data_IF_383282755568
#
_entry.id   IF_383282755568
#
_cell.length_a   1.000
_cell.length_b   1.000
_cell.length_c   1.000
_cell.angle_alpha   90.00
_cell.angle_beta   90.00
_cell.angle_gamma   90.00
#
_symmetry.space_group_name_H-M   'P 1'
#
loop_
_entity.id
_entity.type
_entity.pdbx_description
1 polymer ?
#
# COMPACT_ATOMS: atom_id res chain seq x y z
N UNK A 1 -74.88 -27.31 10.30
CA UNK A 1 -74.34 -26.72 9.22
C UNK A 1 -74.05 -24.95 10.32
N UNK A 2 -72.89 -24.62 9.90
CA UNK A 2 -71.76 -23.67 10.59
C UNK A 2 -72.13 -22.35 10.09
N UNK A 3 -72.89 -21.26 10.74
CA UNK A 3 -72.46 -20.24 10.25
C UNK A 3 -71.39 -19.47 10.42
N UNK A 4 -71.44 -18.59 8.94
CA UNK A 4 -70.12 -18.32 8.34
C UNK A 4 -69.54 -17.23 9.77
N UNK A 5 -70.49 -16.39 10.39
CA UNK A 5 -69.95 -15.62 10.96
C UNK A 5 -69.48 -16.03 12.50
N UNK A 6 -69.41 -17.24 12.77
CA UNK A 6 -69.05 -18.26 14.09
C UNK A 6 -67.79 -18.69 13.95
N UNK A 7 -67.29 -18.96 12.50
CA UNK A 7 -66.18 -19.46 11.97
C UNK A 7 -64.98 -18.21 12.22
N UNK A 8 -65.60 -17.32 11.34
CA UNK A 8 -64.93 -15.95 11.72
C UNK A 8 -64.81 -15.45 12.97
N UNK A 9 -65.95 -15.78 14.00
CA UNK A 9 -65.31 -15.61 15.83
C UNK A 9 -64.10 -16.55 16.25
N UNK A 10 -64.53 -17.65 15.82
CA UNK A 10 -63.58 -18.85 15.99
C UNK A 10 -61.89 -18.49 15.69
N UNK A 11 -61.99 -17.83 14.36
CA UNK A 11 -60.55 -17.50 13.93
C UNK A 11 -60.14 -15.95 14.59
N UNK A 12 -60.97 -15.14 14.63
CA UNK A 12 -60.57 -14.12 15.95
C UNK A 12 -60.06 -14.48 17.16
N UNK A 13 -60.80 -15.60 17.63
CA UNK A 13 -60.32 -16.00 18.99
C UNK A 13 -58.76 -16.86 19.07
N UNK A 14 -58.91 -17.33 18.08
CA UNK A 14 -57.31 -18.21 17.73
C UNK A 14 -56.56 -17.66 17.38
N UNK A 15 -56.49 -15.99 16.97
CA UNK A 15 -55.42 -15.11 16.93
C UNK A 15 -55.64 -14.44 17.81
N UNK A 16 -55.88 -14.22 18.72
CA UNK A 16 -55.76 -13.45 20.19
C UNK A 16 -56.41 -12.06 19.59
N UNK A 17 -57.38 -11.80 18.69
CA UNK A 17 -57.40 -10.74 18.38
C UNK A 17 -59.40 -10.36 18.89
N UNK A 18 -59.84 -11.18 19.30
CA UNK A 18 -61.41 -11.12 19.41
C UNK A 18 -61.76 -10.17 20.51
N UNK A 19 -63.02 -9.31 20.13
CA UNK A 19 -63.66 -8.57 21.48
C UNK A 19 -64.65 -9.06 22.57
N UNK A 20 -64.44 -8.72 24.02
CA UNK A 20 -64.89 -9.59 24.99
C UNK A 20 -66.31 -9.90 24.52
N UNK A 21 -67.31 -8.74 23.75
CA UNK A 21 -68.80 -8.79 23.41
C UNK A 21 -68.94 -9.95 22.50
N UNK A 22 -67.54 -10.00 21.40
CA UNK A 22 -68.09 -11.09 20.17
C UNK A 22 -67.65 -12.47 20.66
N UNK A 23 -66.41 -12.73 22.16
CA UNK A 23 -66.37 -14.00 22.86
C UNK A 23 -67.08 -14.55 23.56
N UNK A 24 -68.24 -13.59 24.15
CA UNK A 24 -69.64 -14.30 24.76
C UNK A 24 -70.21 -14.86 23.75
N UNK A 25 -70.65 -14.23 22.47
CA UNK A 25 -71.29 -14.56 21.12
C UNK A 25 -70.93 -15.95 20.83
N UNK A 26 -69.52 -16.30 21.07
CA UNK A 26 -69.06 -17.95 20.38
C UNK A 26 -69.05 -18.41 21.64
N UNK A 27 -68.92 -18.28 22.81
CA UNK A 27 -69.22 -18.83 24.06
C UNK A 27 -70.62 -19.60 23.71
N UNK A 28 -71.65 -18.60 23.66
CA UNK A 28 -73.05 -19.07 23.74
C UNK A 28 -73.35 -20.07 22.87
N UNK A 29 -72.64 -19.41 21.59
CA UNK A 29 -72.64 -20.52 20.24
C UNK A 29 -72.52 -22.32 20.30
N UNK A 30 -71.25 -21.82 21.20
CA UNK A 30 -70.20 -23.18 21.24
C UNK A 30 -70.82 -24.48 22.28
N UNK A 31 -71.77 -23.65 23.24
CA UNK A 31 -72.20 -24.44 24.33
C UNK A 31 -73.61 -25.09 23.65
N UNK A 32 -74.64 -24.26 22.57
CA UNK A 32 -75.54 -24.60 21.85
C UNK A 32 -75.47 -25.64 20.88
N UNK A 33 -74.38 -25.45 20.21
CA UNK A 33 -74.29 -25.93 18.84
C UNK A 33 -72.95 -27.15 18.92
N UNK A 34 -73.19 -28.54 18.66
CA UNK A 34 -71.98 -29.51 18.51
C UNK A 34 -71.24 -29.65 17.59
N UNK A 35 -71.72 -29.66 16.32
CA UNK A 35 -71.12 -29.50 15.27
C UNK A 35 -69.78 -28.09 14.99
N UNK A 36 -70.54 -27.14 15.68
CA UNK A 36 -69.16 -26.04 15.93
C UNK A 36 -68.35 -26.39 16.97
N UNK A 37 -68.60 -26.68 18.34
CA UNK A 37 -67.62 -27.29 19.67
C UNK A 37 -66.58 -27.93 18.59
N UNK A 38 -67.20 -28.97 18.13
CA UNK A 38 -65.79 -29.86 17.78
C UNK A 38 -65.25 -29.48 16.42
N UNK A 39 -65.44 -28.91 15.75
CA UNK A 39 -64.63 -28.16 14.68
C UNK A 39 -63.77 -27.58 15.53
N UNK A 40 -64.17 -26.37 16.39
CA UNK A 40 -63.11 -25.26 17.50
C UNK A 40 -62.75 -26.31 18.22
N UNK A 41 -63.07 -27.36 18.47
CA UNK A 41 -61.79 -28.73 19.53
C UNK A 41 -61.18 -29.13 18.63
N UNK A 42 -60.99 -29.56 17.38
CA UNK A 42 -60.22 -29.74 16.21
C UNK A 42 -59.18 -28.89 15.71
N UNK A 43 -59.47 -27.66 15.46
CA UNK A 43 -58.65 -26.55 15.39
C UNK A 43 -57.82 -26.25 16.37
N UNK A 44 -58.48 -26.22 17.09
CA UNK A 44 -57.42 -26.06 18.76
C UNK A 44 -56.51 -27.20 18.88
N UNK A 45 -56.94 -28.41 18.96
CA UNK A 45 -55.43 -29.63 18.65
C UNK A 45 -54.65 -29.96 18.16
N UNK A 46 -55.18 -29.11 16.60
CA UNK A 46 -53.95 -28.59 15.43
C UNK A 46 -53.06 -28.00 15.94
N UNK A 47 -53.96 -26.57 16.23
CA UNK A 47 -52.79 -25.32 16.70
C UNK A 47 -51.92 -26.04 17.72
N UNK A 48 -52.24 -26.80 18.53
CA UNK A 48 -51.48 -27.35 20.43
C UNK A 48 -50.45 -28.40 19.17
N UNK A 49 -50.70 -29.41 18.56
CA UNK A 49 -49.79 -29.98 18.21
C UNK A 49 -48.46 -29.40 16.97
N UNK A 50 -49.41 -28.41 16.24
CA UNK A 50 -48.00 -27.70 15.50
C UNK A 50 -47.13 -26.65 16.29
N UNK A 51 -47.60 -26.03 17.35
CA UNK A 51 -47.15 -25.65 18.62
C UNK A 51 -45.64 -26.99 19.41
N UNK A 52 -46.17 -28.20 19.53
CA UNK A 52 -45.40 -28.96 20.01
C UNK A 52 -44.43 -29.41 19.27
N UNK A 53 -44.19 -28.94 17.94
CA UNK A 53 -43.21 -29.43 17.31
C UNK A 53 -41.86 -28.24 17.25
N UNK A 54 -42.12 -27.18 17.74
CA UNK A 54 -41.18 -26.24 17.59
C UNK A 54 -40.05 -26.15 18.05
N UNK A 55 -39.60 -26.79 19.15
CA UNK A 55 -38.36 -27.09 19.26
C UNK A 55 -37.38 -27.84 18.51
N UNK A 56 -36.74 -26.83 17.41
CA UNK A 56 -35.88 -27.41 16.41
C UNK A 56 -34.35 -26.25 16.80
N UNK A 57 -33.62 -26.51 17.14
CA UNK A 57 -32.69 -25.75 17.34
C UNK A 57 -31.52 -26.04 15.94
N UNK A 58 -31.10 -24.61 15.63
CA UNK A 58 -29.94 -24.57 15.11
C UNK A 58 -28.79 -25.94 14.95
N UNK A 59 -27.89 -26.20 14.01
CA UNK A 59 -26.82 -26.88 14.09
C UNK A 59 -25.68 -25.80 14.79
N UNK A 60 -25.11 -26.78 15.23
CA UNK A 60 -23.91 -25.53 15.97
C UNK A 60 -22.92 -24.98 15.18
N UNK A 61 -23.05 -25.56 13.51
CA UNK A 61 -22.37 -24.46 12.75
C UNK A 61 -22.92 -23.88 11.88
N UNK A 62 -24.03 -23.27 12.05
CA UNK A 62 -25.37 -22.36 11.17
C UNK A 62 -24.75 -21.61 10.84
N UNK A 63 -24.60 -20.50 11.91
CA UNK A 63 -23.60 -19.37 11.39
C UNK A 63 -22.47 -19.38 10.88
N UNK A 64 -21.44 -20.01 11.13
CA UNK A 64 -19.97 -20.14 10.26
C UNK A 64 -20.90 -20.70 8.96
N UNK A 65 -21.60 -21.86 8.28
CA UNK A 65 -21.40 -21.73 7.51
C UNK A 65 -22.71 -20.66 6.42
N UNK A 66 -23.27 -19.77 7.35
CA UNK A 66 -23.64 -18.63 6.27
C UNK A 66 -22.80 -18.21 6.23
N UNK A 67 -22.11 -17.53 7.24
CA UNK A 67 -20.97 -16.23 6.51
C UNK A 67 -20.12 -16.95 5.69
N UNK A 68 -19.43 -18.37 5.63
CA UNK A 68 -18.78 -18.74 4.64
C UNK A 68 -19.59 -18.68 3.73
N UNK A 69 -20.70 -18.77 3.25
CA UNK A 69 -21.87 -18.55 1.78
C UNK A 69 -22.10 -17.14 1.26
N UNK A 70 -21.39 -16.20 1.97
CA UNK A 70 -21.62 -14.81 1.55
C UNK A 70 -20.72 -14.18 0.82
N UNK A 71 -21.42 -13.61 -0.22
CA UNK A 71 -20.08 -13.11 -1.58
C UNK A 71 -19.52 -11.87 -0.20
N UNK A 72 -17.81 -12.35 -0.73
CA UNK A 72 -17.00 -12.11 -0.21
C UNK A 72 -16.84 -10.49 -0.31
N UNK A 73 -16.71 -9.47 0.64
CA UNK A 73 -16.68 -7.85 0.23
C UNK A 73 -15.58 -7.74 -0.42
N UNK A 74 -16.31 -6.79 -1.12
CA UNK A 74 -15.17 -6.12 -2.98
C UNK A 74 -13.90 -5.46 -2.01
N UNK A 75 -12.41 -5.76 -2.45
CA UNK A 75 -11.46 -5.57 -2.37
C UNK A 75 -11.10 -3.95 -1.86
N UNK A 76 -11.73 -3.14 -2.97
CA UNK A 76 -12.00 -1.70 -2.64
C UNK A 76 -12.77 -1.27 -1.12
N UNK A 77 -13.09 -2.05 -0.85
CA UNK A 77 -13.84 -1.37 0.63
C UNK A 77 -12.59 -1.79 1.73
N UNK A 78 -11.57 -2.78 1.48
CA UNK A 78 -10.37 -3.05 2.50
C UNK A 78 -9.11 -1.98 2.00
N UNK A 79 -8.95 -1.72 1.16
CA UNK A 79 -7.80 -0.84 0.83
C UNK A 79 -8.17 0.29 1.45
N UNK A 80 -9.29 0.90 1.20
CA UNK A 80 -10.12 1.80 1.89
C UNK A 80 -10.23 2.18 3.37
N UNK A 81 -10.39 0.97 4.08
CA UNK A 81 -10.22 1.03 5.68
C UNK A 81 -9.06 0.87 5.86
N UNK A 82 -8.35 -0.06 5.46
CA UNK A 82 -6.60 -0.06 5.79
C UNK A 82 -6.19 1.74 5.65
N UNK A 83 -6.41 2.35 4.56
CA UNK A 83 -5.72 3.85 4.77
C UNK A 83 -6.52 4.66 5.61
N UNK A 84 -8.01 4.23 5.88
CA UNK A 84 -8.92 5.51 6.98
C UNK A 84 -8.17 4.44 8.36
N UNK A 85 -7.77 3.74 8.89
CA UNK A 85 -7.59 3.27 10.08
C UNK A 85 -6.05 3.16 10.27
N UNK A 86 -4.44 3.62 9.00
CA UNK A 86 -3.63 3.74 9.17
C UNK A 86 -2.90 5.36 8.57
N UNK A 87 -3.38 6.66 9.13
CA UNK A 87 -3.35 7.82 8.52
C UNK A 87 -2.01 7.81 8.80
N UNK A 88 -1.02 7.71 10.04
CA UNK A 88 0.31 7.99 10.25
C UNK A 88 1.32 7.33 8.71
N UNK A 89 0.87 6.31 8.77
CA UNK A 89 1.68 5.64 7.66
C UNK A 89 1.04 6.46 5.96
N UNK A 90 0.61 6.28 5.85
CA UNK A 90 -0.56 6.86 4.72
C UNK A 90 0.32 8.42 4.40
N UNK A 91 0.42 9.37 5.66
CA UNK A 91 0.77 10.60 6.02
C UNK A 91 2.93 10.41 5.56
N UNK A 92 3.13 9.14 6.34
CA UNK A 92 4.69 9.04 6.10
C UNK A 92 4.70 8.38 4.50
N UNK A 93 4.12 7.97 3.92
CA UNK A 93 4.82 7.37 1.97
C UNK A 93 4.95 8.55 1.78
N UNK A 94 3.14 9.63 1.27
CA UNK A 94 3.55 10.69 0.63
C UNK A 94 4.51 11.75 1.10
N UNK A 95 4.90 11.96 2.51
CA UNK A 95 5.55 12.51 2.98
C UNK A 95 6.94 12.16 2.34
N UNK A 96 7.59 10.65 2.14
CA UNK A 96 9.02 9.92 1.64
C UNK A 96 9.03 10.31 0.04
N UNK A 97 7.58 10.36 -0.40
CA UNK A 97 7.43 10.62 -1.98
C UNK A 97 7.78 11.92 -2.20
N UNK A 98 6.95 12.65 -1.52
CA UNK A 98 7.71 14.40 -2.08
C UNK A 98 9.09 14.38 -1.61
N UNK A 99 9.54 14.08 -0.62
CA UNK A 99 10.70 14.59 -0.15
C UNK A 99 11.73 13.64 -1.03
N UNK A 100 11.64 12.18 -1.66
CA UNK A 100 13.00 11.74 -2.79
C UNK A 100 12.74 12.53 -4.28
N UNK A 101 11.11 13.35 -4.27
CA UNK A 101 10.88 13.64 -5.85
C UNK A 101 11.56 14.68 -5.52
N UNK A 102 11.79 15.51 -4.35
CA UNK A 102 12.74 16.89 -3.63
C UNK A 102 14.04 16.36 -4.48
N UNK A 103 14.96 15.68 -3.57
CA UNK A 103 15.91 14.95 -3.81
C UNK A 103 16.48 14.91 -5.14
N UNK A 104 15.44 14.23 -5.93
CA UNK A 104 15.81 13.93 -7.24
C UNK A 104 15.80 15.22 -7.92
N UNK A 105 14.80 16.14 -7.97
CA UNK A 105 15.12 17.26 -8.10
C UNK A 105 16.10 17.90 -8.05
N UNK A 106 17.41 18.06 -6.91
CA UNK A 106 18.02 18.56 -7.19
C UNK A 106 19.34 18.01 -7.36
N UNK A 107 18.93 17.10 -7.68
CA UNK A 107 19.95 16.04 -8.41
C UNK A 107 20.08 16.37 -9.88
N UNK A 108 19.11 16.78 -10.78
CA UNK A 108 19.55 17.33 -12.15
C UNK A 108 19.84 18.47 -12.48
N UNK A 109 20.48 19.05 -11.11
CA UNK A 109 21.03 20.47 -11.56
C UNK A 109 22.30 20.17 -11.39
N UNK A 110 23.26 19.21 -10.77
CA UNK A 110 24.84 19.12 -10.80
C UNK A 110 25.47 18.60 -11.82
N UNK A 111 24.64 18.60 -13.26
CA UNK A 111 25.52 18.42 -15.00
C UNK A 111 25.96 19.42 -15.29
N UNK A 112 26.93 20.70 -14.41
CA UNK A 112 27.85 21.49 -14.85
C UNK A 112 29.25 21.21 -15.36
N UNK A 113 29.88 21.28 -16.41
CA UNK A 113 31.26 21.12 -16.78
C UNK A 113 32.21 21.95 -16.10
N UNK A 114 33.37 21.37 -15.67
CA UNK A 114 34.40 21.87 -14.94
C UNK A 114 35.76 20.97 -14.97
N UNK A 115 36.70 21.69 -14.97
CA UNK A 115 37.73 21.07 -15.63
C UNK A 115 38.90 21.88 -14.42
N UNK A 116 39.83 21.15 -13.90
CA UNK A 116 41.24 21.62 -12.86
C UNK A 116 41.95 22.72 -13.35
N UNK A 117 42.51 23.55 -12.78
CA UNK A 117 42.99 24.73 -13.77
C UNK A 117 44.78 24.20 -13.58
N UNK A 118 44.76 23.90 -14.51
CA UNK A 118 46.06 23.56 -15.02
C UNK A 118 46.35 24.58 -16.12
N UNK A 119 47.58 24.74 -16.41
CA UNK A 119 48.47 25.37 -17.50
C UNK A 119 48.46 24.48 -18.76
N UNK A 120 47.93 25.27 -19.90
CA UNK A 120 48.23 24.66 -20.75
C UNK A 120 47.11 23.61 -21.60
N UNK A 121 46.22 23.55 -20.70
CA UNK A 121 44.97 23.19 -21.37
C UNK A 121 43.82 24.14 -22.23
N UNK A 122 43.25 23.40 -23.14
CA UNK A 122 42.77 24.10 -24.09
C UNK A 122 41.12 24.28 -24.02
N UNK A 123 40.17 24.84 -23.16
CA UNK A 123 38.94 24.38 -23.47
C UNK A 123 38.31 24.81 -24.41
N UNK A 124 37.18 23.91 -25.38
CA UNK A 124 36.43 24.05 -26.48
C UNK A 124 35.12 23.60 -26.21
N UNK A 125 34.26 23.52 -26.61
CA UNK A 125 32.67 23.10 -26.39
C UNK A 125 32.88 21.73 -25.59
N UNK A 126 32.76 22.00 -24.43
CA UNK A 126 33.40 20.85 -22.96
C UNK A 126 33.81 19.96 -23.28
N UNK A 127 34.97 20.27 -24.26
CA UNK A 127 36.45 19.11 -24.78
C UNK A 127 37.46 20.11 -24.05
N UNK A 128 38.07 19.61 -23.19
CA UNK A 128 39.79 19.56 -22.39
C UNK A 128 40.83 18.96 -23.54
N UNK A 129 41.11 19.49 -23.75
CA UNK A 129 42.44 19.53 -24.74
C UNK A 129 43.79 19.63 -24.62
N UNK A 130 44.33 18.45 -24.65
CA UNK A 130 45.89 18.94 -24.00
C UNK A 130 46.88 18.91 -25.31
N UNK A 131 46.91 20.00 -25.86
CA UNK A 131 47.76 20.01 -27.43
C UNK A 131 49.47 19.35 -27.46
N UNK A 132 49.50 18.61 -28.71
CA UNK A 132 50.36 18.56 -29.16
C UNK A 132 51.79 19.34 -28.76
N UNK A 133 53.09 18.14 -28.31
CA UNK A 133 53.93 19.09 -27.53
C UNK A 133 54.12 19.85 -26.67
N UNK A 134 53.15 20.21 -25.94
CA UNK A 134 52.68 20.35 -24.14
C UNK A 134 52.71 19.40 -23.24
N UNK A 135 53.37 19.89 -22.35
CA UNK A 135 53.36 18.81 -21.14
C UNK A 135 52.32 19.74 -19.70
N UNK A 136 51.79 19.06 -19.33
CA UNK A 136 50.55 19.78 -17.98
C UNK A 136 51.53 18.69 -17.03
N UNK A 137 51.72 19.50 -15.92
CA UNK A 137 51.84 18.90 -14.54
C UNK A 137 50.96 18.96 -13.68
N UNK A 138 50.54 18.04 -13.17
CA UNK A 138 49.80 17.88 -11.88
C UNK A 138 48.55 17.23 -12.09
N UNK A 139 47.59 16.82 -11.55
CA UNK A 139 46.66 16.13 -11.77
C UNK A 139 45.08 16.53 -12.92
N UNK A 140 44.87 16.21 -13.57
CA UNK A 140 43.61 16.47 -14.76
C UNK A 140 42.02 16.24 -14.15
N UNK A 141 41.63 16.91 -13.75
CA UNK A 141 40.25 16.18 -13.76
C UNK A 141 39.36 17.11 -14.66
N UNK A 142 38.13 16.75 -15.61
CA UNK A 142 37.52 17.04 -16.15
C UNK A 142 36.16 16.04 -15.49
N UNK A 143 34.85 16.69 -15.62
CA UNK A 143 33.86 17.16 -15.03
C UNK A 143 32.91 16.95 -16.05
N UNK A 144 31.69 15.93 -16.39
CA UNK A 144 30.70 16.11 -17.57
C UNK A 144 31.16 16.92 -18.80
N UNK A 145 32.15 15.99 -19.16
CA UNK A 145 32.96 16.68 -20.39
C UNK A 145 33.73 15.85 -21.33
N UNK A 146 34.94 15.81 -22.29
CA UNK A 146 35.40 15.11 -23.03
C UNK A 146 36.69 15.69 -22.74
N UNK A 147 37.68 14.83 -22.62
CA UNK A 147 39.49 14.75 -22.50
C UNK A 147 39.79 14.01 -23.58
N UNK A 148 40.81 14.79 -24.49
CA UNK A 148 41.57 15.06 -25.44
C UNK A 148 42.97 14.98 -25.25
N UNK A 149 43.39 13.88 -25.68
CA UNK A 149 45.12 13.99 -24.94
C UNK A 149 45.87 13.68 -25.94
N UNK A 150 46.61 14.73 -26.47
CA UNK A 150 47.81 14.46 -27.85
C UNK A 150 49.00 14.92 -27.14
N UNK A 151 49.06 15.53 -26.15
CA UNK A 151 50.34 15.71 -25.27
C UNK A 151 50.71 14.73 -24.39
N UNK A 152 51.62 15.62 -23.15
CA UNK A 152 51.89 14.76 -21.77
C UNK A 152 51.22 15.44 -20.60
N UNK A 153 50.62 14.80 -20.05
CA UNK A 153 50.40 14.75 -18.87
C UNK A 153 51.15 14.30 -17.58
N UNK A 154 51.75 14.59 -17.28
CA UNK A 154 52.25 14.52 -15.65
C UNK A 154 51.68 14.71 -14.17
N UNK A 155 51.25 13.43 -14.56
CA UNK A 155 50.02 13.79 -13.08
C UNK A 155 48.98 12.42 -13.54
N UNK A 156 48.19 12.33 -12.28
CA UNK A 156 46.58 11.69 -12.54
C UNK A 156 46.14 11.92 -13.58
N UNK A 157 44.80 11.38 -14.49
CA UNK A 157 43.76 11.64 -14.74
C UNK A 157 42.44 11.08 -14.24
N UNK A 158 41.44 12.06 -14.04
CA UNK A 158 39.95 11.92 -13.22
C UNK A 158 39.24 12.36 -14.54
N UNK A 159 38.61 11.27 -15.12
CA UNK A 159 37.16 11.68 -16.39
C UNK A 159 35.96 11.65 -15.43
N UNK A 160 35.04 12.08 -14.73
CA UNK A 160 34.12 11.58 -13.88
C UNK A 160 32.77 12.09 -14.70
N UNK A 161 31.72 10.99 -15.49
CA UNK A 161 30.78 11.49 -16.48
C UNK A 161 30.78 12.47 -17.89
N UNK A 162 32.17 11.46 -18.31
CA UNK A 162 32.64 12.32 -19.50
C UNK A 162 32.97 11.32 -20.62
N UNK A 163 33.78 11.73 -21.57
CA UNK A 163 34.56 10.49 -22.51
C UNK A 163 35.66 11.30 -22.74
N UNK A 164 36.64 9.63 -22.62
CA UNK A 164 38.27 9.98 -22.60
C UNK A 164 38.30 9.77 -24.33
N UNK A 165 39.20 10.28 -24.56
CA UNK A 165 39.82 10.25 -26.20
C UNK A 165 41.55 10.52 -26.24
N UNK A 166 41.98 9.56 -26.16
CA UNK A 166 43.52 8.93 -26.34
C UNK A 166 44.09 9.08 -28.01
N UNK A 167 45.40 10.33 -27.88
CA UNK A 167 45.69 10.21 -29.67
C UNK A 167 46.68 9.20 -29.72
N UNK A 168 47.15 8.65 -30.75
CA UNK A 168 48.28 8.02 -30.94
C UNK A 168 49.92 8.61 -30.47
N UNK A 169 50.03 9.96 -30.31
CA UNK A 169 51.07 10.50 -29.79
C UNK A 169 50.59 11.14 -28.26
N UNK A 170 49.60 10.84 -27.42
CA UNK A 170 49.07 11.26 -25.97
C UNK A 170 50.27 10.26 -24.77
N UNK A 171 50.63 11.17 -23.77
CA UNK A 171 51.34 10.32 -23.00
C UNK A 171 50.41 11.03 -21.66
N UNK A 172 50.37 10.16 -20.70
CA UNK A 172 50.06 10.15 -19.27
C UNK A 172 50.98 8.62 -18.37
N UNK A 173 51.63 9.76 -17.32
CA UNK A 173 52.43 9.32 -16.56
C UNK A 173 52.12 8.50 -14.97
N UNK A 174 50.88 9.19 -14.63
CA UNK A 174 49.91 8.98 -13.57
C UNK A 174 48.78 7.71 -13.91
N UNK A 175 47.94 7.23 -13.34
CA UNK A 175 46.62 6.27 -13.05
C UNK A 175 45.96 6.96 -13.77
N UNK A 176 45.00 6.27 -15.11
CA UNK A 176 43.70 6.61 -15.99
C UNK A 176 42.52 6.38 -15.14
N UNK A 177 41.55 7.20 -14.08
CA UNK A 177 40.82 6.68 -13.55
C UNK A 177 39.20 7.47 -14.49
N UNK A 178 38.71 6.74 -14.50
CA UNK A 178 36.88 7.36 -15.23
C UNK A 178 35.94 6.45 -14.30
N UNK A 179 35.40 7.02 -13.72
CA UNK A 179 34.28 7.63 -12.71
C UNK A 179 33.04 7.97 -13.12
N UNK A 180 31.61 6.48 -13.23
CA UNK A 180 30.54 6.79 -13.71
C UNK A 180 29.73 7.12 -12.19
N UNK A 181 29.21 8.05 -12.17
CA UNK A 181 28.41 9.37 -11.15
C UNK A 181 27.73 8.01 -10.22
N UNK A 182 27.05 6.97 -10.84
CA UNK A 182 25.76 6.13 -10.10
C UNK A 182 26.83 5.20 -8.86
N UNK A 183 28.04 4.63 -9.22
CA UNK A 183 28.16 3.28 -8.42
C UNK A 183 29.35 4.35 -7.83
N UNK A 184 30.56 5.42 -7.62
CA UNK A 184 31.10 5.53 -6.76
C UNK A 184 30.07 6.78 -5.24
N UNK A 185 29.40 7.29 -6.27
CA UNK A 185 28.13 8.06 -4.59
C UNK A 185 27.92 6.86 -3.99
N UNK A 186 27.17 5.44 -4.41
CA UNK A 186 26.72 4.25 -4.23
C UNK A 186 27.93 4.17 -2.69
N UNK A 187 29.08 3.63 -3.62
CA UNK A 187 30.38 3.55 -2.41
C UNK A 187 30.75 4.70 -1.27
N UNK A 188 30.91 5.75 -2.07
CA UNK A 188 31.29 6.49 -0.77
C UNK A 188 30.04 6.61 0.21
N UNK A 189 29.10 6.89 -0.30
CA UNK A 189 27.94 7.15 1.22
C UNK A 189 27.75 5.73 1.94
N UNK A 190 27.88 4.01 1.11
CA UNK A 190 27.57 3.52 2.00
C UNK A 190 28.72 2.96 2.78
N UNK A 191 29.82 3.34 3.09
CA UNK A 191 31.42 3.23 3.64
C UNK A 191 30.65 4.57 4.59
N UNK A 192 30.43 5.36 4.79
CA UNK A 192 30.57 6.77 5.62
C UNK A 192 29.26 6.68 6.65
N UNK A 193 28.24 5.78 5.96
CA UNK A 193 27.03 5.70 6.81
C UNK A 193 27.71 4.19 7.61
N UNK A 194 28.56 3.30 6.85
CA UNK A 194 29.01 2.12 7.80
C UNK A 194 29.64 2.66 9.06
N UNK A 195 31.07 3.30 8.75
CA UNK A 195 31.65 3.77 9.88
C UNK A 195 30.67 4.83 10.81
N UNK A 196 29.98 5.72 10.49
CA UNK A 196 28.94 6.22 11.25
C UNK A 196 28.34 5.54 12.56
N UNK A 197 27.87 4.27 12.06
CA UNK A 197 27.10 3.31 12.86
C UNK A 197 27.39 2.64 14.01
N UNK A 198 29.24 2.06 12.81
CA UNK A 198 29.87 1.28 14.26
C UNK A 198 30.57 2.66 15.27
N UNK A 199 31.00 3.83 15.01
CA UNK A 199 31.42 4.39 15.93
C UNK A 199 30.00 4.89 17.29
N UNK A 200 28.91 4.93 16.79
CA UNK A 200 27.67 5.27 17.34
C UNK A 200 27.31 3.56 18.20
N UNK A 201 27.87 2.65 17.79
CA UNK A 201 27.44 1.53 18.72
C UNK A 201 29.24 1.26 19.78
N UNK A 202 30.45 1.71 19.44
CA UNK A 202 31.37 1.60 20.24
C UNK A 202 31.45 2.66 21.70
N UNK A 203 30.08 3.86 21.96
CA UNK A 203 30.32 4.65 22.65
C UNK A 203 29.65 3.54 23.98
N UNK A 204 30.83 3.24 25.13
CA UNK A 204 30.12 2.46 26.56
C UNK A 204 29.64 3.32 27.29
N UNK A 205 27.97 3.85 27.29
CA UNK A 205 27.46 4.14 28.19
C UNK A 205 28.34 4.48 29.66
N UNK A 206 28.73 5.56 29.79
CA UNK A 206 29.71 6.41 31.18
C UNK A 206 28.82 7.05 32.56
N UNK A 207 27.97 5.81 33.14
CA UNK A 207 27.43 6.39 34.42
C UNK A 207 27.39 7.89 34.09
#
# INVERSE_FOLDING_TARGET
>A
MCPEQIIELMHEYLDEEIEPEKERVLREHLQSCKECETIFSELKKTIAFVKSISHMQAPADFTANVLAHLPKEKKKVGMQRWFKNHPMLAAASVFLILMMGSIFSTWSQDREFSVSKQKNLIVKNNTVIVPEGETVKGDVIVRNGKLKIEGEIQGDVTVINGEKYLASAGHVTGQIEEVNEVFDWIWYHMKRTAQEVINIFDQPETQ
#
